data_IF_661139010383
#
_entry.id   IF_661139010383
#
_cell.length_a   1.000
_cell.length_b   1.000
_cell.length_c   1.000
_cell.angle_alpha   90.00
_cell.angle_beta   90.00
_cell.angle_gamma   90.00
#
_symmetry.space_group_name_H-M   'P 1'
#
loop_
_entity.id
_entity.type
_entity.pdbx_description
1 polymer ?
#
# COMPACT_ATOMS: atom_id res chain seq x y z
N UNK A 1 -9.44 11.41 -16.66
CA UNK A 1 -8.56 11.02 -15.40
C UNK A 1 -7.49 10.95 -16.26
N UNK A 2 -6.49 11.43 -14.67
CA UNK A 2 -4.66 11.80 -15.45
C UNK A 2 -4.74 10.47 -14.86
N UNK A 3 -4.63 8.97 -14.64
CA UNK A 3 -4.35 7.68 -15.26
C UNK A 3 -3.23 7.56 -13.34
N UNK A 4 -3.19 8.96 -12.84
CA UNK A 4 -2.28 8.46 -11.50
C UNK A 4 -3.01 7.61 -10.61
N UNK A 5 -1.82 6.97 -9.57
CA UNK A 5 -3.35 6.13 -8.41
C UNK A 5 -2.51 6.56 -7.23
N UNK A 6 -3.14 6.75 -6.33
CA UNK A 6 -2.85 6.75 -4.69
C UNK A 6 -1.83 5.65 -4.26
N UNK A 7 -1.15 6.58 -3.47
CA UNK A 7 0.47 5.72 -3.07
C UNK A 7 0.91 6.15 -2.31
N UNK A 8 1.69 5.38 -1.19
CA UNK A 8 1.96 5.42 0.04
C UNK A 8 3.54 5.37 -0.33
N UNK A 9 4.73 6.63 -0.68
CA UNK A 9 5.85 6.70 -0.51
C UNK A 9 6.81 6.17 1.07
N UNK A 10 7.50 5.57 1.48
CA UNK A 10 8.29 5.04 2.42
C UNK A 10 9.28 4.73 2.25
N UNK A 11 10.12 6.04 3.31
CA UNK A 11 11.25 6.07 3.50
C UNK A 11 11.72 4.80 4.74
N UNK A 12 12.73 3.70 4.87
CA UNK A 12 12.52 2.88 5.42
C UNK A 12 14.49 3.30 5.65
N UNK A 13 15.40 2.73 6.56
CA UNK A 13 16.43 1.77 7.17
C UNK A 13 16.41 0.48 6.82
N UNK A 14 16.91 0.09 5.61
CA UNK A 14 17.58 -0.85 5.41
C UNK A 14 18.12 -2.37 6.78
N UNK A 15 18.57 -1.36 7.35
CA UNK A 15 19.28 -2.56 9.15
C UNK A 15 18.06 -2.95 9.77
N UNK A 16 16.83 -1.75 9.77
CA UNK A 16 16.10 -1.68 10.73
C UNK A 16 14.52 -2.08 9.89
N UNK A 17 14.54 -2.35 8.94
CA UNK A 17 13.44 -2.95 8.35
C UNK A 17 13.61 -3.03 7.19
N UNK A 18 13.30 -4.39 6.58
CA UNK A 18 13.58 -5.33 5.48
C UNK A 18 12.32 -4.66 4.10
N UNK A 19 12.79 -4.79 3.48
CA UNK A 19 11.70 -4.59 2.55
C UNK A 19 10.68 -5.78 1.78
N UNK A 20 11.13 -7.07 2.55
CA UNK A 20 10.04 -8.18 2.40
C UNK A 20 9.08 -7.90 3.98
N UNK A 21 9.79 -7.04 5.12
CA UNK A 21 8.38 -6.51 5.99
C UNK A 21 7.63 -5.54 5.33
N UNK A 22 7.91 -4.72 4.38
CA UNK A 22 6.94 -3.48 3.81
C UNK A 22 5.92 -4.71 2.95
N UNK A 23 6.59 -5.59 2.08
CA UNK A 23 5.83 -6.58 1.61
C UNK A 23 4.58 -7.23 1.90
N UNK A 24 4.90 -7.79 3.42
CA UNK A 24 4.03 -8.31 4.24
C UNK A 24 2.98 -7.55 4.78
N UNK A 25 3.62 -6.54 5.20
CA UNK A 25 2.44 -5.09 5.35
C UNK A 25 1.47 -4.59 4.40
N UNK A 26 2.00 -4.81 3.16
CA UNK A 26 1.43 -4.32 2.08
C UNK A 26 0.18 -5.67 1.43
N UNK A 27 0.35 -6.65 1.73
CA UNK A 27 -0.26 -7.93 1.51
C UNK A 27 -1.34 -8.23 2.65
N UNK A 28 -1.07 -7.81 3.51
CA UNK A 28 -2.11 -7.98 4.97
C UNK A 28 -3.30 -6.76 4.96
N UNK A 29 -2.84 -5.53 4.45
CA UNK A 29 -3.60 -4.40 4.21
C UNK A 29 -4.82 -4.16 3.27
N UNK A 30 -4.49 -4.87 1.78
CA UNK A 30 -6.19 -4.59 1.45
C UNK A 30 -6.29 -6.21 0.58
N UNK A 31 -6.75 -6.05 -0.72
CA UNK A 31 -7.22 -7.01 -1.15
C UNK A 31 -6.45 -6.81 -2.60
N UNK A 32 -5.40 -8.01 -2.83
CA UNK A 32 -4.75 -7.80 -4.18
C UNK A 32 -5.33 -8.32 -5.60
N UNK A 33 -6.96 -8.83 -5.11
CA UNK A 33 -7.19 -9.57 -6.45
C UNK A 33 -8.84 -8.51 -7.08
N UNK A 34 -8.55 -7.54 -6.50
CA UNK A 34 -9.70 -6.61 -7.23
C UNK A 34 -8.89 -5.22 -7.86
N UNK A 35 -9.79 -5.30 -9.25
CA UNK A 35 -8.76 -4.62 -10.23
C UNK A 35 -9.47 -3.03 -10.20
N UNK A 36 -8.93 -2.48 -10.10
CA UNK A 36 -9.56 -1.16 -9.43
C UNK A 36 -10.27 -0.67 -8.91
N UNK A 37 -10.27 -1.29 -7.44
CA UNK A 37 -10.94 -0.75 -6.51
C UNK A 37 -10.23 -1.66 -4.96
N UNK A 38 -10.42 -1.04 -4.09
CA UNK A 38 -10.32 -1.32 -2.71
C UNK A 38 -11.24 -0.88 -1.91
N UNK A 39 -12.36 -2.25 -1.21
CA UNK A 39 -13.41 -1.97 -0.87
C UNK A 39 -14.64 -1.35 -1.43
N UNK A 40 -14.77 -0.24 -0.83
CA UNK A 40 -16.11 0.36 -2.03
C UNK A 40 -15.66 1.48 -2.88
N UNK A 41 -14.34 1.43 -2.57
CA UNK A 41 -13.51 2.77 -3.29
C UNK A 41 -13.53 2.05 -4.45
N UNK A 42 -14.11 2.74 -5.70
CA UNK A 42 -13.93 1.87 -7.18
C UNK A 42 -13.38 2.96 -8.09
N UNK A 43 -11.88 3.08 -8.98
CA UNK A 43 -11.17 3.65 -9.64
C UNK A 43 -10.04 3.33 -10.26
N UNK A 44 -9.39 3.53 -11.46
CA UNK A 44 -7.96 3.21 -11.58
C UNK A 44 -7.33 4.02 -10.71
N UNK A 45 -7.41 4.71 -9.48
CA UNK A 45 -6.68 5.30 -8.74
C UNK A 45 -6.59 4.60 -7.21
N UNK A 46 -7.06 3.59 -7.47
CA UNK A 46 -7.11 2.48 -6.05
C UNK A 46 -7.05 1.24 -6.39
N UNK A 47 -6.08 1.14 -7.72
CA UNK A 47 -5.31 0.11 -8.24
C UNK A 47 -4.20 -0.22 -7.44
N UNK A 48 -4.16 -1.93 -6.75
CA UNK A 48 -3.08 -2.57 -6.32
C UNK A 48 -2.01 -2.14 -7.36
N UNK A 49 -1.00 -1.51 -6.61
CA UNK A 49 0.54 -1.90 -7.32
C UNK A 49 1.73 -1.45 -6.24
N UNK A 50 3.05 -1.91 -6.81
CA UNK A 50 4.54 -1.74 -6.60
C UNK A 50 4.92 -1.10 -7.17
N UNK A 51 5.39 0.45 -6.63
CA UNK A 51 6.48 0.67 -7.65
C UNK A 51 7.95 0.78 -7.08
N UNK A 52 8.83 0.56 -7.58
CA UNK A 52 10.17 -0.30 -7.45
C UNK A 52 10.98 1.11 -7.67
N UNK A 53 12.23 1.24 -6.91
CA UNK A 53 13.39 2.22 -6.91
C UNK A 53 14.95 1.47 -7.53
N UNK A 54 14.79 0.06 -7.60
CA UNK A 54 16.15 -0.84 -7.63
C UNK A 54 15.83 -2.29 -8.12
N UNK A 55 16.30 -2.55 -8.83
CA UNK A 55 16.12 -4.02 -9.52
C UNK A 55 15.79 -5.21 -8.45
N UNK A 56 16.46 -4.91 -7.47
CA UNK A 56 16.76 -5.44 -5.74
C UNK A 56 15.18 -5.45 -5.53
N UNK A 57 14.52 -4.42 -5.23
CA UNK A 57 13.25 -4.18 -5.10
C UNK A 57 11.90 -4.87 -6.30
N UNK A 58 12.52 -4.93 -7.30
CA UNK A 58 11.85 -5.34 -8.48
C UNK A 58 11.47 -6.82 -7.96
N UNK A 59 12.79 -7.73 -7.86
CA UNK A 59 13.05 -8.65 -7.74
C UNK A 59 12.25 -9.60 -6.79
N UNK A 60 12.35 -8.89 -5.40
CA UNK A 60 11.73 -9.18 -4.12
C UNK A 60 10.67 -9.05 -4.46
N UNK A 61 9.76 -8.29 -4.61
CA UNK A 61 8.10 -7.81 -5.15
C UNK A 61 7.48 -8.99 -5.61
N UNK A 62 8.33 -9.61 -6.93
CA UNK A 62 8.26 -10.72 -7.55
C UNK A 62 7.77 -12.02 -6.93
N UNK A 63 8.96 -12.06 -6.44
CA UNK A 63 8.62 -13.11 -5.19
C UNK A 63 7.70 -13.31 -4.06
N UNK A 64 7.90 -11.91 -3.64
CA UNK A 64 6.68 -11.78 -2.54
C UNK A 64 5.20 -12.35 -3.23
N UNK A 65 5.06 -11.62 -4.52
CA UNK A 65 3.60 -12.34 -5.09
C UNK A 65 3.38 -13.56 -5.40
N UNK A 66 4.19 -14.04 -5.68
CA UNK A 66 4.46 -15.53 -6.25
C UNK A 66 4.36 -16.52 -4.93
N UNK A 67 4.64 -16.03 -3.63
CA UNK A 67 3.82 -16.58 -2.42
C UNK A 67 2.97 -16.40 -2.18
N UNK A 68 2.61 -14.91 -2.18
CA UNK A 68 1.41 -15.02 -1.67
C UNK A 68 0.06 -15.42 -2.52
N UNK A 69 0.11 -15.21 -4.00
CA UNK A 69 -0.62 -16.06 -5.34
C UNK A 69 -1.46 -17.41 -4.75
N UNK A 70 -0.12 -18.27 -3.85
CA UNK A 70 -0.42 -19.78 -3.57
C UNK A 70 -0.85 -19.70 -2.19
N UNK A 71 -1.54 -18.67 -1.53
CA UNK A 71 -2.10 -18.40 -0.64
C UNK A 71 -4.07 -17.83 -0.87
N UNK A 72 -3.95 -17.31 -2.39
CA UNK A 72 -5.27 -16.79 -2.53
C UNK A 72 -5.83 -17.40 -3.78
N UNK A 73 -7.08 -17.68 -3.61
CA UNK A 73 -7.72 -18.45 -4.64
C UNK A 73 -7.87 -17.50 -5.62
N UNK A 74 -8.31 -16.28 -5.32
CA UNK A 74 -8.22 -15.28 -6.93
C UNK A 74 -6.53 -14.96 -7.38
N UNK A 75 -6.60 -14.79 -8.53
CA UNK A 75 -5.37 -14.39 -9.16
C UNK A 75 -5.02 -12.66 -8.40
N UNK A 76 -3.96 -12.39 -7.97
CA UNK A 76 -3.80 -11.66 -7.88
C UNK A 76 -3.36 -10.32 -9.16
N UNK A 77 -3.87 -8.99 -9.03
CA UNK A 77 -4.19 -7.94 -9.98
C UNK A 77 -2.76 -6.73 -9.70
N UNK A 78 -1.65 -7.30 -8.75
CA UNK A 78 -0.94 -6.29 -8.29
C UNK A 78 0.05 -5.80 -9.69
N UNK A 79 0.11 -4.60 -9.85
CA UNK A 79 1.16 -4.65 -11.19
C UNK A 79 2.73 -3.84 -10.18
N UNK A 80 3.60 -4.69 -11.14
CA UNK A 80 4.93 -4.50 -10.54
C UNK A 80 5.37 -3.44 -11.60
N UNK A 81 6.02 -2.13 -11.44
CA UNK A 81 6.34 -1.38 -12.45
C UNK A 81 7.42 -0.37 -11.70
N UNK A 82 8.59 0.32 -12.41
CA UNK A 82 9.60 0.81 -12.46
C UNK A 82 8.20 2.40 -11.41
N UNK A 83 9.13 2.79 -10.36
CA UNK A 83 8.41 4.22 -10.03
C UNK A 83 9.02 5.47 -10.91
N UNK A 84 8.03 6.05 -11.21
CA UNK A 84 7.93 7.13 -11.70
C UNK A 84 8.09 8.44 -10.73
N UNK A 85 7.94 9.99 -11.19
CA UNK A 85 7.55 11.21 -10.42
C UNK A 85 6.45 10.98 -9.60
N UNK A 86 6.97 11.07 -8.79
CA UNK A 86 5.70 11.26 -7.31
C UNK A 86 5.18 12.79 -7.13
N UNK A 87 4.33 12.80 -6.62
CA UNK A 87 3.30 14.46 -6.51
C UNK A 87 2.69 14.14 -5.25
N UNK A 88 2.95 14.48 -4.30
CA UNK A 88 3.08 14.60 -2.08
C UNK A 88 1.71 15.32 -2.59
N UNK A 89 0.35 14.58 -2.41
CA UNK A 89 -0.85 14.64 -1.96
C UNK A 89 -0.95 16.16 -1.02
N UNK A 90 -1.82 16.92 -1.16
CA UNK A 90 -2.41 18.09 0.02
C UNK A 90 -2.19 17.57 1.43
N UNK A 91 -2.05 18.48 1.80
CA UNK A 91 -1.64 18.47 3.28
C UNK A 91 -2.46 17.91 4.33
N UNK A 92 -4.31 18.15 4.06
CA UNK A 92 -5.05 17.36 4.67
C UNK A 92 -5.02 16.18 4.52
N UNK A 93 -4.41 14.64 3.60
CA UNK A 93 -4.51 13.72 2.60
C UNK A 93 -3.54 13.24 3.65
N UNK A 94 -2.91 14.17 4.53
CA UNK A 94 -1.56 13.39 4.75
C UNK A 94 -1.54 13.09 6.57
N UNK A 95 -1.28 11.62 6.86
CA UNK A 95 -1.27 11.02 8.62
C UNK A 95 -2.82 11.17 8.85
N UNK A 96 -3.70 11.23 7.61
CA UNK A 96 -5.24 11.67 7.83
C UNK A 96 -6.29 10.72 9.18
N UNK A 97 -5.79 9.31 9.44
CA UNK A 97 -6.42 8.68 10.01
C UNK A 97 -5.77 8.99 11.85
N UNK A 98 -4.47 9.27 11.69
CA UNK A 98 -3.51 9.75 13.20
C UNK A 98 -4.20 11.36 13.08
N UNK A 99 -4.89 12.10 12.75
CA UNK A 99 -5.14 13.62 12.62
C UNK A 99 -7.11 13.10 13.21
N UNK A 100 -7.31 12.21 12.98
CA UNK A 100 -8.77 11.45 13.65
C UNK A 100 -9.52 11.48 12.52
N UNK A 101 -9.41 11.52 11.48
CA UNK A 101 -10.04 10.76 10.33
C UNK A 101 -11.60 11.56 9.82
N UNK A 102 -12.40 10.76 9.62
CA UNK A 102 -14.05 11.40 9.02
C UNK A 102 -14.84 11.96 10.19
N UNK A 103 -14.57 11.09 11.51
CA UNK A 103 -15.36 11.00 12.74
C UNK A 103 -14.62 11.75 13.48
N UNK A 104 -13.61 12.18 13.66
CA UNK A 104 -12.97 12.66 15.00
C UNK A 104 -12.09 11.88 15.77
N UNK A 105 -12.08 10.43 15.34
CA UNK A 105 -12.06 9.31 16.32
C UNK A 105 -10.67 8.76 15.77
N UNK A 106 -8.91 9.36 16.20
CA UNK A 106 -7.86 9.31 15.85
C UNK A 106 -7.48 7.47 16.06
N UNK A 107 -6.85 6.98 15.01
CA UNK A 107 -6.07 6.00 15.29
C UNK A 107 -4.58 5.99 15.41
N UNK A 108 -3.75 5.12 16.16
CA UNK A 108 -2.80 5.29 16.73
C UNK A 108 -1.51 4.82 15.64
N UNK A 109 -0.64 5.80 14.99
CA UNK A 109 0.46 5.51 14.08
C UNK A 109 1.78 4.88 14.69
N UNK A 110 1.82 4.49 16.33
CA UNK A 110 2.58 4.22 17.16
C UNK A 110 3.24 2.79 16.61
N UNK A 111 4.64 3.05 16.64
CA UNK A 111 5.58 1.66 16.32
C UNK A 111 5.15 0.31 16.99
N UNK A 112 4.38 -0.36 16.33
CA UNK A 112 3.92 -1.93 17.18
C UNK A 112 2.36 -1.91 17.48
N UNK A 113 2.20 -1.18 16.93
CA UNK A 113 0.54 -0.88 17.24
C UNK A 113 -0.02 -1.69 16.17
N UNK A 114 -1.19 -2.58 16.37
CA UNK A 114 -1.57 -4.10 16.05
C UNK A 114 -3.42 -3.81 16.06
N UNK A 115 -3.66 -2.41 16.91
CA UNK A 115 -4.80 -2.26 16.20
C UNK A 115 -5.86 -2.32 14.91
N UNK A 116 -6.91 -2.82 14.84
CA UNK A 116 -7.34 -2.61 13.59
C UNK A 116 -7.60 -1.47 12.83
N UNK A 117 -7.09 -1.32 11.77
CA UNK A 117 -7.14 -0.15 11.20
C UNK A 117 -8.56 0.25 10.44
N UNK A 118 -9.07 1.33 10.81
CA UNK A 118 -10.78 1.48 10.07
C UNK A 118 -10.33 2.67 9.03
N UNK A 119 -11.14 2.17 7.64
CA UNK A 119 -10.78 2.98 6.27
C UNK A 119 -10.99 4.45 6.58
N UNK A 120 -12.01 5.10 7.28
CA UNK A 120 -12.28 6.40 7.10
C UNK A 120 -12.01 6.95 8.64
N UNK A 121 -11.63 6.14 9.27
CA UNK A 121 -11.50 7.04 10.98
C UNK A 121 -12.62 6.01 12.12
#
# INVERSE_FOLDING_TARGET
MTNHNEVVRVQYDPRACKYEDLLDAFWARHDPTTLNRQGNDVGTQYRSGIYYYTPEQEKAARESLERQQKLLNRKIVTEILPAKKFYRAEEYHQQYLEKGGRFGFKQSAAKGCNDPIRCYG
#
